data_IF_499821794674
#
_entry.id   IF_499821794674
#
_cell.length_a   1.000
_cell.length_b   1.000
_cell.length_c   1.000
_cell.angle_alpha   90.00
_cell.angle_beta   90.00
_cell.angle_gamma   90.00
#
_symmetry.space_group_name_H-M   'P 1'
#
loop_
_entity.id
_entity.type
_entity.pdbx_description
1 polymer ?
#
# COMPACT_ATOMS: atom_id res chain seq x y z
N UNK A 1 -33.98 -7.56 -39.71
CA UNK A 1 -34.05 -6.61 -40.10
C UNK A 1 -32.61 -5.25 -39.29
N UNK A 2 -33.01 -5.45 -37.90
CA UNK A 2 -32.16 -4.63 -36.90
C UNK A 2 -30.93 -5.42 -36.45
N UNK A 3 -30.98 -6.35 -36.59
CA UNK A 3 -29.78 -7.49 -36.22
C UNK A 3 -28.84 -7.25 -37.43
N UNK A 4 -29.53 -7.24 -38.85
CA UNK A 4 -28.60 -7.08 -39.91
C UNK A 4 -27.61 -5.61 -39.73
N UNK A 5 -28.29 -4.40 -39.71
CA UNK A 5 -28.16 -3.18 -39.35
C UNK A 5 -27.31 -2.78 -38.30
N UNK A 6 -27.38 -3.28 -37.34
CA UNK A 6 -26.15 -3.53 -36.20
C UNK A 6 -25.03 -4.62 -36.36
N UNK A 7 -24.86 -5.59 -37.23
CA UNK A 7 -24.21 -6.67 -38.02
C UNK A 7 -23.29 -5.46 -38.62
N UNK A 8 -23.85 -4.61 -39.36
CA UNK A 8 -23.39 -3.69 -40.63
C UNK A 8 -22.38 -2.58 -39.57
N UNK A 9 -23.05 -1.71 -39.05
CA UNK A 9 -22.88 -1.13 -38.40
C UNK A 9 -21.37 -1.30 -37.42
N UNK A 10 -21.82 -2.10 -36.54
CA UNK A 10 -20.25 -3.06 -36.49
C UNK A 10 -19.44 -3.06 -37.09
N UNK A 11 -19.67 -3.72 -38.01
CA UNK A 11 -18.50 -3.76 -39.04
C UNK A 11 -17.89 -2.28 -39.90
N UNK A 12 -18.67 -1.53 -40.04
CA UNK A 12 -18.05 -0.27 -40.20
C UNK A 12 -17.57 0.47 -39.66
N UNK A 13 -17.75 0.51 -37.94
CA UNK A 13 -16.83 1.13 -36.98
C UNK A 13 -15.78 0.85 -36.94
N UNK A 14 -16.09 -1.18 -36.93
CA UNK A 14 -14.72 -1.54 -36.89
C UNK A 14 -13.33 -1.31 -37.90
N UNK A 15 -13.92 -1.20 -39.44
CA UNK A 15 -12.92 -0.40 -40.55
C UNK A 15 -12.84 0.86 -40.40
N UNK A 16 -13.54 2.09 -39.53
CA UNK A 16 -13.26 3.10 -39.66
C UNK A 16 -12.04 3.01 -38.57
N UNK A 17 -12.01 1.84 -37.61
CA UNK A 17 -10.81 2.31 -36.55
C UNK A 17 -9.52 1.43 -36.62
N UNK A 18 -9.83 0.76 -37.50
CA UNK A 18 -8.53 0.24 -38.48
C UNK A 18 -7.86 0.95 -39.26
N UNK A 19 -8.61 2.15 -40.31
CA UNK A 19 -8.52 3.09 -40.94
C UNK A 19 -7.53 4.05 -39.88
N UNK A 20 -8.18 4.80 -38.98
CA UNK A 20 -8.04 5.30 -37.84
C UNK A 20 -6.16 4.98 -37.59
N UNK A 21 -6.08 3.41 -36.53
CA UNK A 21 -5.09 2.60 -36.65
C UNK A 21 -3.89 3.21 -37.79
N UNK A 22 -4.24 2.69 -38.75
CA UNK A 22 -2.77 3.14 -40.01
C UNK A 22 -2.88 4.23 -40.03
N UNK A 23 -3.56 5.03 -39.83
CA UNK A 23 -3.02 6.29 -40.36
C UNK A 23 -2.25 6.58 -38.99
N UNK A 24 -2.36 6.36 -37.71
CA UNK A 24 -1.44 6.98 -36.41
C UNK A 24 -0.13 6.47 -36.81
N UNK A 25 0.26 4.90 -37.38
CA UNK A 25 1.21 4.37 -37.77
C UNK A 25 1.74 5.00 -38.54
N UNK A 26 1.24 5.54 -39.98
CA UNK A 26 1.89 6.29 -40.80
C UNK A 26 2.49 7.56 -40.21
N UNK A 27 1.33 8.38 -39.32
CA UNK A 27 2.10 9.78 -38.66
C UNK A 27 3.01 9.34 -38.00
N UNK A 28 3.35 8.37 -37.00
CA UNK A 28 4.60 7.68 -36.64
C UNK A 28 5.71 7.94 -37.18
N UNK A 29 5.81 7.02 -38.35
CA UNK A 29 6.91 6.93 -38.96
C UNK A 29 7.22 8.26 -39.70
N UNK A 30 6.20 9.00 -40.34
CA UNK A 30 6.53 10.07 -41.20
C UNK A 30 7.15 11.24 -39.62
N UNK A 31 6.76 11.47 -38.81
CA UNK A 31 7.38 11.89 -37.95
C UNK A 31 9.22 11.58 -36.98
N UNK A 32 9.36 10.36 -37.37
CA UNK A 32 10.47 9.81 -36.70
C UNK A 32 11.15 9.95 -37.88
N UNK A 33 10.88 10.31 -38.84
CA UNK A 33 11.89 10.14 -40.71
C UNK A 33 12.19 11.60 -40.97
N UNK A 34 11.04 12.11 -40.37
CA UNK A 34 11.63 13.99 -41.04
C UNK A 34 10.99 14.83 -39.78
N UNK A 35 11.74 16.02 -39.26
CA UNK A 35 11.62 16.84 -38.66
C UNK A 35 10.27 18.10 -39.16
N UNK A 36 10.47 18.11 -40.26
CA UNK A 36 9.18 18.90 -41.15
C UNK A 36 7.53 18.36 -40.79
N UNK A 37 7.61 17.20 -40.38
CA UNK A 37 6.23 16.77 -40.39
C UNK A 37 6.26 16.91 -38.63
N UNK A 38 6.55 17.62 -37.69
CA UNK A 38 6.78 17.80 -36.79
C UNK A 38 4.57 17.90 -36.30
N UNK A 39 4.68 18.77 -37.07
CA UNK A 39 3.02 19.28 -36.77
C UNK A 39 2.35 17.75 -36.53
N UNK A 40 3.03 16.65 -37.52
CA UNK A 40 1.88 14.99 -37.02
C UNK A 40 1.65 14.82 -35.82
N UNK A 41 2.12 15.52 -34.65
CA UNK A 41 2.24 14.93 -32.94
C UNK A 41 1.19 15.55 -32.48
N UNK A 42 0.58 16.71 -32.92
CA UNK A 42 -0.24 16.77 -32.30
C UNK A 42 -1.93 15.98 -32.70
N UNK A 43 -2.00 15.79 -34.37
CA UNK A 43 -2.55 14.91 -34.30
C UNK A 43 -3.08 13.88 -33.34
N UNK A 44 -2.02 13.21 -33.38
CA UNK A 44 -1.20 12.30 -32.41
C UNK A 44 -1.88 12.26 -31.02
N UNK A 45 -2.19 13.56 -31.18
CA UNK A 45 -2.01 14.09 -29.44
C UNK A 45 -3.75 13.71 -29.31
N UNK A 46 -4.50 14.56 -30.33
CA UNK A 46 -5.69 14.55 -30.65
C UNK A 46 -6.42 13.14 -30.49
N UNK A 47 -6.21 12.36 -30.91
CA UNK A 47 -6.54 11.05 -30.77
C UNK A 47 -6.67 10.55 -29.42
N UNK A 48 -6.44 10.89 -28.34
CA UNK A 48 -5.86 10.78 -27.24
C UNK A 48 -7.15 11.18 -26.64
N UNK A 49 -7.57 12.00 -27.26
CA UNK A 49 -8.97 12.32 -26.14
C UNK A 49 -10.39 12.11 -27.17
N UNK A 50 -9.96 10.91 -28.28
CA UNK A 50 -11.13 10.18 -28.95
C UNK A 50 -12.28 9.33 -27.96
N UNK A 51 -13.71 9.40 -28.19
CA UNK A 51 -14.47 8.42 -27.85
C UNK A 51 -14.38 7.35 -27.69
N UNK A 52 -13.47 6.70 -28.58
CA UNK A 52 -13.36 5.09 -29.51
C UNK A 52 -11.96 4.36 -28.74
N UNK A 53 -12.24 3.44 -27.23
CA UNK A 53 -11.48 2.83 -26.78
C UNK A 53 -10.47 2.29 -27.84
N UNK A 54 -11.21 1.33 -28.91
CA UNK A 54 -10.16 0.91 -29.60
C UNK A 54 -8.83 1.87 -30.08
N UNK A 55 -9.24 3.42 -30.44
CA UNK A 55 -8.21 4.17 -30.73
C UNK A 55 -7.41 5.14 -29.86
N UNK A 56 -8.06 5.45 -28.48
CA UNK A 56 -7.49 5.63 -27.83
C UNK A 56 -6.29 5.04 -27.53
N UNK A 57 -6.28 3.56 -27.00
CA UNK A 57 -5.33 2.65 -27.04
C UNK A 57 -3.85 2.30 -28.06
N UNK A 58 -4.86 2.56 -29.40
CA UNK A 58 -3.60 2.78 -30.20
C UNK A 58 -2.82 4.13 -30.24
N UNK A 59 -3.65 5.05 -30.20
CA UNK A 59 -3.20 6.49 -30.29
C UNK A 59 -2.07 6.59 -28.52
N UNK A 60 -2.45 6.10 -27.46
CA UNK A 60 -1.30 5.21 -26.40
C UNK A 60 -0.52 5.09 -26.84
N UNK A 61 -0.23 3.60 -27.43
CA UNK A 61 0.72 2.87 -27.74
C UNK A 61 1.74 4.05 -29.19
N UNK A 62 1.13 4.47 -29.69
CA UNK A 62 1.91 5.12 -31.19
C UNK A 62 2.42 6.35 -30.13
N UNK A 63 2.09 7.20 -29.45
CA UNK A 63 2.64 8.09 -28.49
C UNK A 63 3.46 7.69 -27.76
N UNK A 64 3.46 6.55 -26.95
CA UNK A 64 4.48 6.33 -25.94
C UNK A 64 5.62 5.67 -27.01
N UNK A 65 5.57 4.92 -28.43
CA UNK A 65 6.90 4.97 -29.21
C UNK A 65 7.10 5.85 -29.94
N UNK A 66 6.55 6.72 -30.00
CA UNK A 66 6.97 8.02 -30.57
C UNK A 66 8.00 8.94 -29.80
N UNK A 67 7.62 9.23 -28.10
CA UNK A 67 8.57 9.42 -27.22
C UNK A 67 9.57 8.76 -26.63
N UNK A 68 9.19 7.38 -26.56
CA UNK A 68 10.22 6.63 -26.24
C UNK A 68 11.72 6.46 -27.38
N UNK A 69 11.65 6.77 -28.83
CA UNK A 69 12.30 7.12 -29.37
C UNK A 69 13.09 8.51 -29.39
N UNK A 70 12.47 9.27 -29.18
CA UNK A 70 13.10 10.82 -28.98
C UNK A 70 13.68 11.21 -27.72
N UNK A 71 13.13 10.44 -26.53
CA UNK A 71 14.15 10.29 -25.19
C UNK A 71 14.91 9.50 -25.78
N UNK A 72 14.96 8.60 -26.07
CA UNK A 72 16.72 7.94 -26.30
C UNK A 72 17.63 8.47 -27.61
N UNK A 73 17.13 9.09 -28.29
CA UNK A 73 17.63 9.97 -29.98
C UNK A 73 18.20 11.48 -28.54
N UNK A 74 18.01 11.24 -27.47
CA UNK A 74 17.75 13.04 -26.80
C UNK A 74 17.61 14.33 -27.84
N UNK A 75 16.30 14.31 -28.38
CA UNK A 75 15.97 14.95 -29.09
C UNK A 75 14.66 15.97 -28.46
N UNK A 76 14.73 15.92 -27.42
CA UNK A 76 13.81 16.64 -26.48
C UNK A 76 15.35 17.78 -25.87
N UNK A 77 14.44 19.15 -25.33
CA UNK A 77 15.44 20.06 -24.50
C UNK A 77 15.67 19.70 -23.01
N UNK A 78 16.73 19.65 -22.59
CA UNK A 78 17.25 19.74 -21.51
C UNK A 78 17.29 20.59 -20.68
N UNK A 79 17.28 21.23 -19.57
CA UNK A 79 17.02 22.30 -18.75
C UNK A 79 15.98 22.79 -18.64
N UNK A 80 15.49 24.19 -18.11
CA UNK A 80 14.74 24.88 -17.53
C UNK A 80 13.59 25.33 -18.70
N UNK A 81 13.16 24.67 -19.19
CA UNK A 81 11.63 24.79 -20.25
C UNK A 81 11.01 26.44 -19.87
N UNK A 82 11.43 26.89 -20.82
CA UNK A 82 10.75 28.29 -21.11
C UNK A 82 9.11 28.47 -20.97
N UNK A 83 8.75 28.90 -21.04
CA UNK A 83 7.30 29.22 -21.10
C UNK A 83 6.96 29.41 -22.28
N UNK A 84 5.59 28.69 -22.60
CA UNK A 84 5.11 28.66 -24.19
C UNK A 84 4.94 29.25 -24.67
N UNK A 85 4.50 30.71 -24.33
CA UNK A 85 3.81 31.84 -24.67
C UNK A 85 5.00 32.76 -24.57
N UNK A 86 5.94 32.86 -24.17
CA UNK A 86 7.04 33.77 -24.11
C UNK A 86 7.97 33.66 -25.45
N UNK A 87 7.90 34.92 -26.42
CA UNK A 87 8.81 34.78 -27.61
C UNK A 87 10.34 34.77 -27.20
N UNK A 88 10.57 33.24 -27.49
CA UNK A 88 11.47 32.37 -27.34
C UNK A 88 12.71 33.39 -27.67
N UNK A 89 13.95 34.04 -26.71
CA UNK A 89 15.21 34.85 -27.35
C UNK A 89 15.39 33.90 -28.76
N UNK A 90 16.04 35.55 -29.67
CA UNK A 90 16.74 34.83 -30.67
C UNK A 90 18.19 34.30 -30.97
N UNK A 91 18.62 34.38 -29.67
CA UNK A 91 19.32 33.19 -29.01
C UNK A 91 19.61 31.67 -29.09
N UNK A 92 18.53 31.06 -29.14
CA UNK A 92 17.98 29.62 -29.60
C UNK A 92 18.13 29.51 -31.06
N UNK A 93 19.30 27.98 -31.34
CA UNK A 93 19.23 27.49 -32.83
C UNK A 93 17.96 27.15 -32.89
N UNK A 94 17.88 27.34 -34.40
CA UNK A 94 16.38 26.52 -34.70
C UNK A 94 16.06 24.80 -34.34
N UNK A 95 17.55 24.26 -34.01
CA UNK A 95 17.28 22.68 -33.68
C UNK A 95 16.65 22.89 -31.86
N UNK A 96 17.25 23.96 -31.04
CA UNK A 96 16.89 24.47 -29.93
C UNK A 96 15.25 24.46 -29.70
N UNK A 97 14.75 25.40 -30.90
CA UNK A 97 13.47 25.88 -30.73
C UNK A 97 12.47 24.77 -30.76
N UNK A 98 13.15 23.88 -31.94
CA UNK A 98 12.40 22.67 -32.15
C UNK A 98 12.01 21.42 -30.91
N UNK A 99 13.49 21.28 -30.54
CA UNK A 99 13.73 20.49 -29.12
C UNK A 99 12.67 20.97 -27.86
N UNK A 100 12.74 22.14 -27.28
CA UNK A 100 11.92 23.33 -26.94
C UNK A 100 9.95 22.97 -26.99
N UNK A 101 9.92 22.81 -28.08
CA UNK A 101 8.34 22.32 -28.66
C UNK A 101 7.74 21.52 -28.37
N UNK A 102 9.06 20.13 -29.00
CA UNK A 102 8.58 18.95 -28.46
C UNK A 102 8.79 18.42 -26.96
N UNK A 103 9.37 19.30 -26.41
CA UNK A 103 9.64 19.22 -24.59
C UNK A 103 7.75 19.36 -24.14
N UNK A 104 7.45 20.76 -24.49
CA UNK A 104 5.87 20.71 -24.31
C UNK A 104 4.87 19.94 -24.80
N UNK A 105 5.09 19.70 -25.82
CA UNK A 105 4.24 18.10 -26.36
C UNK A 105 4.30 17.07 -25.48
N UNK A 106 5.44 16.81 -25.13
CA UNK A 106 5.36 15.14 -24.28
C UNK A 106 5.19 15.93 -23.04
N UNK A 107 4.91 16.99 -22.36
CA UNK A 107 4.56 16.97 -21.19
C UNK A 107 3.15 17.40 -21.36
N UNK A 108 2.37 17.71 -22.38
CA UNK A 108 1.00 17.55 -22.75
C UNK A 108 0.80 15.86 -22.82
N UNK A 109 1.63 14.80 -23.68
CA UNK A 109 1.30 13.82 -23.99
C UNK A 109 1.25 13.59 -22.39
N UNK A 110 2.17 13.84 -21.26
CA UNK A 110 2.32 13.09 -19.86
C UNK A 110 0.77 13.30 -19.50
N UNK A 111 0.36 14.70 -19.01
CA UNK A 111 -0.62 15.07 -18.98
C UNK A 111 -1.99 14.46 -19.51
N UNK A 112 -2.34 14.22 -20.79
CA UNK A 112 -3.58 13.49 -21.46
C UNK A 112 -3.49 12.07 -20.90
N UNK A 113 -2.18 11.48 -20.68
CA UNK A 113 -1.66 9.85 -19.81
C UNK A 113 -2.63 9.85 -18.13
N UNK A 114 -2.31 10.95 -17.77
CA UNK A 114 -2.40 11.01 -16.30
C UNK A 114 -4.22 11.22 -16.45
N UNK A 115 -4.60 11.61 -17.25
CA UNK A 115 -6.12 12.10 -17.67
C UNK A 115 -7.34 11.00 -18.06
N UNK A 116 -6.25 10.10 -18.80
CA UNK A 116 -6.96 8.59 -19.33
C UNK A 116 -6.77 8.00 -17.90
N UNK A 117 -5.70 8.00 -16.81
CA UNK A 117 -5.45 6.73 -15.95
C UNK A 117 -7.04 6.79 -15.43
N UNK A 118 -7.95 8.19 -15.65
CA UNK A 118 -9.27 8.09 -14.90
C UNK A 118 -10.14 7.61 -15.58
N UNK A 119 -9.85 7.53 -16.95
CA UNK A 119 -10.85 6.17 -18.25
C UNK A 119 -12.02 5.11 -17.74
N UNK A 120 -13.15 5.38 -18.38
CA UNK A 120 -14.00 4.43 -17.82
C UNK A 120 -13.75 3.01 -18.18
N UNK A 121 -12.87 2.92 -19.16
CA UNK A 121 -12.34 1.19 -19.74
C UNK A 121 -11.40 0.80 -18.72
N UNK A 122 -10.73 0.22 -17.88
CA UNK A 122 -9.62 -0.37 -17.20
C UNK A 122 -8.66 -0.76 -18.21
N UNK A 123 -8.61 -0.84 -18.97
CA UNK A 123 -7.99 -1.76 -20.24
C UNK A 123 -7.03 -0.49 -20.75
N UNK A 124 -8.03 0.98 -21.06
CA UNK A 124 -7.37 2.37 -21.12
C UNK A 124 -6.16 2.71 -19.98
N UNK A 125 -6.85 2.33 -18.54
CA UNK A 125 -6.21 2.70 -17.51
C UNK A 125 -4.86 2.38 -17.25
N UNK A 126 -4.82 0.97 -17.83
CA UNK A 126 -3.52 -0.10 -17.46
C UNK A 126 -2.73 0.49 -18.63
N UNK A 127 -3.18 0.50 -19.88
CA UNK A 127 -2.30 0.81 -20.44
C UNK A 127 -1.43 2.65 -20.67
N UNK A 128 -2.50 3.42 -20.16
CA UNK A 128 -1.77 4.72 -19.64
C UNK A 128 -0.84 4.16 -18.24
N UNK A 129 -1.40 3.82 -17.20
CA UNK A 129 -0.31 3.50 -16.49
C UNK A 129 0.99 2.93 -16.88
N UNK A 130 0.86 2.12 -17.69
CA UNK A 130 2.55 1.81 -17.82
C UNK A 130 3.18 2.00 -19.24
N UNK A 131 1.85 2.82 -19.92
CA UNK A 131 3.02 3.97 -20.49
C UNK A 131 4.05 5.16 -19.63
N UNK A 132 3.03 5.86 -18.63
CA UNK A 132 4.18 6.74 -17.74
C UNK A 132 5.22 6.39 -17.10
N UNK A 133 4.91 5.02 -16.44
CA UNK A 133 5.89 4.21 -15.65
C UNK A 133 6.94 4.19 -16.80
N UNK A 134 6.77 3.54 -17.84
CA UNK A 134 7.80 3.74 -19.23
C UNK A 134 8.69 5.24 -19.22
N UNK A 135 7.77 6.04 -19.26
CA UNK A 135 8.33 7.15 -19.38
C UNK A 135 9.13 7.58 -18.20
N UNK A 136 8.77 7.19 -16.93
CA UNK A 136 9.83 7.32 -15.49
C UNK A 136 10.94 6.71 -15.96
N UNK A 137 10.95 5.36 -16.64
CA UNK A 137 12.02 4.57 -16.32
C UNK A 137 13.16 5.07 -17.25
N UNK A 138 12.73 5.97 -18.50
CA UNK A 138 13.34 6.01 -19.79
C UNK A 138 14.12 7.93 -19.17
N UNK A 139 12.82 9.02 -18.65
CA UNK A 139 13.29 9.88 -18.13
C UNK A 139 15.06 9.16 -16.98
N UNK A 140 14.58 8.85 -16.28
CA UNK A 140 15.93 8.62 -14.90
C UNK A 140 16.84 7.84 -16.13
N UNK A 141 16.80 7.83 -17.28
CA UNK A 141 18.04 7.10 -18.19
C UNK A 141 18.48 8.16 -18.63
N UNK A 142 17.44 8.93 -19.26
CA UNK A 142 18.01 10.10 -20.05
C UNK A 142 17.55 11.35 -19.65
N UNK A 143 18.10 11.58 -18.51
CA UNK A 143 17.21 13.45 -18.07
C UNK A 143 17.45 13.79 -18.73
N UNK A 144 16.48 15.26 -18.39
CA UNK A 144 15.84 16.14 -19.02
C UNK A 144 16.18 17.43 -18.24
N UNK A 145 16.82 17.41 -16.84
CA UNK A 145 17.49 18.26 -16.39
C UNK A 145 18.64 18.43 -16.05
N UNK A 146 19.09 19.19 -16.76
CA UNK A 146 20.74 19.62 -16.37
C UNK A 146 21.14 19.52 -14.80
N UNK A 147 21.46 18.35 -14.40
CA UNK A 147 22.17 18.07 -12.97
C UNK A 147 23.20 19.00 -13.00
N UNK A 148 23.87 19.92 -12.21
CA UNK A 148 25.11 20.63 -12.11
C UNK A 148 25.91 19.38 -12.26
N UNK A 149 25.66 18.36 -12.06
CA UNK A 149 26.75 17.23 -11.74
C UNK A 149 26.91 16.33 -12.80
N UNK A 150 27.28 16.33 -14.07
CA UNK A 150 27.23 15.49 -15.04
C UNK A 150 26.83 13.65 -14.85
N UNK A 151 27.27 13.53 -13.29
CA UNK A 151 27.15 11.96 -12.87
C UNK A 151 25.68 11.82 -11.64
N UNK A 152 25.40 12.54 -11.89
CA UNK A 152 24.34 12.80 -10.21
C UNK A 152 23.11 11.74 -11.03
N UNK A 153 22.48 10.96 -10.03
CA UNK A 153 21.20 9.90 -10.46
C UNK A 153 20.30 11.30 -10.20
N UNK A 154 19.41 11.11 -11.19
CA UNK A 154 17.99 11.98 -11.15
C UNK A 154 16.73 10.84 -11.81
N UNK A 155 15.89 11.04 -10.30
CA UNK A 155 14.87 10.10 -10.68
C UNK A 155 13.79 11.17 -10.76
N UNK A 156 12.60 10.95 -11.61
CA UNK A 156 11.81 11.97 -12.31
C UNK A 156 10.36 11.87 -10.85
N UNK A 157 10.46 12.39 -9.89
CA UNK A 157 10.07 12.44 -8.85
C UNK A 157 8.65 13.09 -9.19
N UNK A 158 8.68 14.11 -9.61
CA UNK A 158 7.21 14.92 -10.04
C UNK A 158 6.42 14.28 -11.08
N UNK A 159 7.05 13.12 -11.85
CA UNK A 159 6.33 12.63 -12.74
C UNK A 159 5.42 11.32 -11.57
N UNK A 160 6.29 10.82 -10.94
CA UNK A 160 5.79 9.62 -10.36
C UNK A 160 4.82 9.83 -8.90
N UNK A 161 4.93 11.09 -8.59
CA UNK A 161 3.97 11.56 -7.52
C UNK A 161 2.43 12.08 -8.71
N UNK A 162 2.88 12.69 -9.43
CA UNK A 162 1.40 12.67 -10.63
C UNK A 162 0.85 11.52 -10.86
N UNK A 163 1.40 10.15 -11.08
CA UNK A 163 1.00 9.06 -10.87
C UNK A 163 0.13 8.47 -9.75
N UNK A 164 1.68 8.79 -8.74
CA UNK A 164 0.79 8.03 -7.25
C UNK A 164 -0.90 8.95 -6.91
N UNK A 165 -0.61 10.09 -7.07
CA UNK A 165 -1.92 10.99 -6.94
C UNK A 165 -3.16 10.10 -7.60
N UNK A 166 -2.86 10.14 -8.71
CA UNK A 166 -4.14 9.60 -9.60
C UNK A 166 -4.32 8.20 -9.56
N UNK A 167 -4.02 7.33 -8.88
CA UNK A 167 -3.89 6.24 -7.71
C UNK A 167 -5.02 6.73 -6.74
N UNK A 168 -4.35 7.52 -5.71
CA UNK A 168 -5.22 7.77 -4.75
C UNK A 168 -6.37 8.92 -4.96
N UNK A 169 -6.94 8.48 -5.54
CA UNK A 169 -8.55 9.76 -5.58
C UNK A 169 -9.43 9.59 -4.57
N UNK A 170 -9.92 10.63 -4.30
CA UNK A 170 -11.28 10.90 -3.17
C UNK A 170 -11.98 10.44 -3.10
N UNK A 171 -12.65 10.21 -4.69
CA UNK A 171 -13.95 9.72 -4.75
C UNK A 171 -14.32 8.27 -5.88
N UNK A 172 -13.56 8.06 -6.52
CA UNK A 172 -13.27 6.29 -7.53
C UNK A 172 -12.54 5.60 -6.86
N UNK A 173 -12.85 4.21 -6.50
CA UNK A 173 -12.10 3.44 -6.12
C UNK A 173 -10.91 3.01 -6.98
N UNK A 174 -10.29 3.23 -6.91
CA UNK A 174 -8.37 2.83 -7.95
C UNK A 174 -8.24 1.22 -7.65
N UNK A 175 -8.54 0.04 -6.57
CA UNK A 175 -7.80 -0.97 -6.45
C UNK A 175 -7.45 -1.83 -7.02
N UNK A 176 -8.23 -1.95 -8.36
CA UNK A 176 -7.69 -3.05 -9.64
C UNK A 176 -6.41 -1.98 -10.35
N UNK A 177 -6.56 -0.85 -10.17
CA UNK A 177 -4.34 0.39 -10.94
C UNK A 177 -3.92 0.29 -9.95
N UNK A 178 -4.56 -0.10 -8.58
CA UNK A 178 -3.04 -0.20 -7.70
C UNK A 178 -2.84 -1.63 -7.54
N UNK A 179 -3.37 -2.57 -8.00
CA UNK A 179 -3.26 -4.40 -8.05
C UNK A 179 -2.20 -4.20 -8.94
N UNK A 180 -2.12 -3.78 -10.21
CA UNK A 180 -1.57 -3.61 -11.37
C UNK A 180 -0.54 -2.93 -11.34
N UNK A 181 -0.46 -1.99 -10.54
CA UNK A 181 0.95 -0.66 -10.08
C UNK A 181 1.78 -1.61 -8.61
N UNK A 182 1.24 -2.47 -8.06
CA UNK A 182 2.08 -3.30 -7.30
C UNK A 182 3.05 -4.17 -7.60
N UNK A 183 3.16 -4.42 -8.92
CA UNK A 183 4.77 -4.67 -9.67
C UNK A 183 5.59 -3.82 -9.94
N UNK A 184 5.47 -2.69 -9.97
CA UNK A 184 6.26 -1.74 -9.85
C UNK A 184 6.48 -1.30 -8.64
N UNK A 185 5.96 -1.94 -7.51
CA UNK A 185 6.26 -1.78 -6.10
C UNK A 185 7.51 -2.84 -5.70
N UNK A 186 8.10 -3.59 -6.37
CA UNK A 186 9.30 -4.62 -6.68
C UNK A 186 10.30 -3.74 -6.80
N UNK A 187 10.08 -2.64 -7.14
CA UNK A 187 11.53 -1.76 -7.61
C UNK A 187 11.89 -0.82 -6.32
N UNK A 188 12.80 -0.96 -5.78
CA UNK A 188 13.19 -0.57 -4.59
C UNK A 188 13.22 1.02 -4.51
N UNK A 189 13.48 2.20 -5.61
CA UNK A 189 13.17 3.19 -6.04
C UNK A 189 11.79 3.07 -5.73
N UNK A 190 12.02 3.11 -6.79
CA UNK A 190 9.86 3.18 -6.64
C UNK A 190 8.98 3.04 -5.20
N UNK A 191 9.37 2.01 -4.84
CA UNK A 191 8.72 1.51 -3.26
C UNK A 191 8.82 2.59 -2.44
N UNK A 192 9.92 3.08 -2.34
CA UNK A 192 10.54 4.36 -1.63
C UNK A 192 9.86 5.76 -1.86
N UNK A 193 10.16 6.04 -2.96
CA UNK A 193 9.56 7.46 -3.25
C UNK A 193 7.80 7.14 -3.80
N UNK A 194 7.04 6.44 -3.73
CA UNK A 194 5.45 6.21 -3.47
C UNK A 194 5.36 6.56 -2.15
N UNK A 195 6.21 5.41 -1.40
CA UNK A 195 5.47 5.39 0.52
C UNK A 195 6.32 7.34 0.49
N UNK A 196 7.01 7.93 0.64
CA UNK A 196 7.13 9.57 0.28
C UNK A 196 6.17 10.26 -0.43
N UNK A 197 5.63 10.25 -1.26
CA UNK A 197 4.38 10.68 -1.54
C UNK A 197 3.06 10.53 -1.30
N UNK A 198 2.44 9.12 -0.52
CA UNK A 198 1.47 8.45 -0.25
C UNK A 198 1.62 9.68 1.47
N UNK A 199 2.72 9.47 1.97
CA UNK A 199 2.25 10.45 3.13
C UNK A 199 2.22 12.07 2.78
N UNK A 200 2.63 12.59 1.83
CA UNK A 200 2.29 13.85 1.38
C UNK A 200 0.59 14.43 0.78
N UNK A 201 0.46 13.24 0.51
CA UNK A 201 -0.92 13.09 -0.36
C UNK A 201 -1.71 12.81 0.97
N UNK A 202 -1.88 12.07 2.17
CA UNK A 202 -3.08 11.79 3.35
C UNK A 202 -2.52 13.32 4.14
N UNK A 203 -0.92 13.86 3.95
CA UNK A 203 -1.01 15.33 5.06
C UNK A 203 -1.60 16.21 4.13
N UNK A 204 -1.58 16.45 2.49
CA UNK A 204 -2.35 17.44 1.96
C UNK A 204 -4.25 17.07 2.10
N UNK A 205 -4.45 15.50 1.50
CA UNK A 205 -5.86 15.75 1.52
C UNK A 205 -6.87 15.55 3.64
N UNK A 206 -5.53 15.81 4.38
CA UNK A 206 -6.00 15.68 5.70
C UNK A 206 -6.42 17.08 5.58
N UNK A 207 -5.51 18.28 5.20
CA UNK A 207 -5.47 19.49 5.31
C UNK A 207 -6.61 20.32 4.75
N UNK A 208 -7.26 19.70 3.54
CA UNK A 208 -8.42 20.23 2.77
C UNK A 208 -9.55 19.73 3.16
N UNK A 209 -9.66 18.55 4.25
CA UNK A 209 -11.17 18.20 4.60
C UNK A 209 -10.95 18.10 6.17
N UNK A 210 -10.63 19.25 6.78
CA UNK A 210 -10.58 19.43 8.01
C UNK A 210 -10.11 18.66 9.04
N UNK A 211 -9.14 18.20 8.71
CA UNK A 211 -8.64 16.48 9.72
C UNK A 211 -9.73 15.04 9.30
N UNK A 212 -10.44 14.93 8.58
CA UNK A 212 -10.97 13.81 7.85
C UNK A 212 -10.44 13.29 6.72
N UNK A 213 -10.62 12.03 6.46
CA UNK A 213 -10.22 11.20 5.22
C UNK A 213 -11.28 11.15 5.05
N UNK A 214 -11.80 10.64 3.37
CA UNK A 214 -13.02 10.43 2.80
C UNK A 214 -13.07 8.37 2.92
N UNK A 215 -14.24 8.11 3.15
CA UNK A 215 -13.78 6.43 3.10
C UNK A 215 -12.89 5.80 1.90
N UNK A 216 -13.04 6.52 0.70
CA UNK A 216 -12.98 6.10 -0.52
C UNK A 216 -11.40 5.95 -0.58
N UNK A 217 -11.24 7.23 -0.26
CA UNK A 217 -9.48 7.69 -0.23
C UNK A 217 -8.65 6.46 0.78
N UNK A 218 -9.01 6.41 2.04
CA UNK A 218 -9.07 5.56 3.07
C UNK A 218 -8.68 4.09 2.61
N UNK A 219 -9.59 3.34 1.62
CA UNK A 219 -9.63 2.31 0.95
C UNK A 219 -8.35 2.33 -0.16
N UNK A 220 -8.27 3.40 -0.97
CA UNK A 220 -7.45 3.38 -2.03
C UNK A 220 -5.59 3.44 -1.17
N UNK A 221 -5.86 4.16 -0.16
CA UNK A 221 -4.36 3.99 0.90
C UNK A 221 -3.97 2.97 1.29
N UNK A 222 -4.59 2.57 1.96
CA UNK A 222 -4.60 0.69 2.48
C UNK A 222 -4.86 -0.18 1.79
N UNK A 223 -4.98 -0.19 0.42
CA UNK A 223 -4.97 -0.82 -0.76
C UNK A 223 -3.34 -0.94 -0.97
N UNK A 224 -2.94 0.46 -1.39
CA UNK A 224 -1.12 0.74 -1.58
C UNK A 224 -0.23 0.27 -0.72
N UNK A 225 -0.77 0.60 0.15
CA UNK A 225 0.55 0.33 1.84
C UNK A 225 0.18 -1.13 1.74
N UNK A 226 -1.17 -1.86 1.72
CA UNK A 226 -0.81 -3.20 1.71
C UNK A 226 -0.33 -3.78 0.45
N UNK A 227 -0.22 -3.37 -0.44
CA UNK A 227 0.89 -4.01 -1.56
C UNK A 227 1.83 -3.49 -1.43
N UNK A 228 2.63 -2.86 -0.41
CA UNK A 228 4.11 -2.84 -0.50
C UNK A 228 4.67 -3.47 0.36
N UNK A 229 5.68 -4.56 -0.38
CA UNK A 229 6.01 -5.35 0.47
C UNK A 229 7.60 -5.17 0.94
N UNK A 230 8.09 -5.37 1.81
CA UNK A 230 8.84 -4.47 2.52
C UNK A 230 10.55 -5.79 2.26
N UNK A 231 11.32 -5.24 2.15
CA UNK A 231 12.59 -6.33 2.04
C UNK A 231 12.69 -6.73 3.92
N UNK A 232 13.06 -8.11 3.75
CA UNK A 232 13.61 -8.52 5.65
C UNK A 232 15.12 -8.17 5.55
N UNK A 233 15.61 -8.08 4.79
CA UNK A 233 17.04 -8.00 4.97
C UNK A 233 17.72 -7.02 3.61
N UNK A 234 18.83 -6.83 4.08
CA UNK A 234 19.75 -5.68 3.35
C UNK A 234 20.01 -6.70 1.89
N UNK A 235 20.62 -7.76 1.90
CA UNK A 235 21.19 -8.05 1.01
C UNK A 235 19.60 -8.32 -0.66
N UNK A 236 18.23 -8.18 0.34
CA UNK A 236 17.45 -8.41 -0.46
C UNK A 236 16.98 -7.01 -1.66
N UNK A 237 17.84 -5.78 -1.27
CA UNK A 237 18.05 -4.56 -1.69
C UNK A 237 18.94 -4.55 -2.68
N UNK A 238 18.44 -4.59 -3.99
CA UNK A 238 19.31 -4.49 -5.56
C UNK A 238 18.40 -4.32 -6.89
N UNK A 239 17.51 -4.04 -6.86
CA UNK A 239 16.62 -4.05 -7.90
C UNK A 239 15.81 -2.80 -7.75
N UNK A 240 16.63 -1.54 -8.80
CA UNK A 240 15.86 -0.69 -9.18
C UNK A 240 15.51 -0.46 -10.11
N UNK A 241 14.58 0.33 -10.80
CA UNK A 241 13.73 0.71 -11.93
C UNK A 241 14.48 1.69 -12.92
N UNK A 242 15.26 2.27 -12.18
CA UNK A 242 16.21 3.36 -12.49
C UNK A 242 17.34 3.19 -12.10
N UNK A 243 18.49 2.69 -12.46
CA UNK A 243 19.56 2.35 -12.41
C UNK A 243 20.47 3.77 -12.74
N UNK A 244 21.67 3.72 -11.56
CA UNK A 244 22.70 4.74 -11.98
C UNK A 244 24.05 3.37 -11.87
N UNK A 245 25.08 3.67 -12.56
CA UNK A 245 26.17 3.01 -12.55
C UNK A 245 27.12 3.60 -11.38
N UNK A 246 26.94 4.82 -10.79
CA UNK A 246 27.09 5.37 -9.66
C UNK A 246 27.13 5.08 -8.24
N UNK A 247 27.58 3.72 -7.59
CA UNK A 247 27.27 3.45 -6.45
C UNK A 247 27.20 5.02 -5.79
N UNK A 248 26.37 5.51 -5.18
CA UNK A 248 26.27 7.10 -4.30
C UNK A 248 26.00 5.43 -3.07
N UNK A 249 27.04 6.40 -1.67
CA UNK A 249 26.70 5.82 -0.42
C UNK A 249 25.69 6.73 -0.03
N UNK A 250 25.62 7.79 -0.57
CA UNK A 250 24.07 8.44 0.18
C UNK A 250 22.67 8.45 -0.35
N UNK A 251 22.79 7.44 -1.13
CA UNK A 251 21.74 7.03 -2.05
C UNK A 251 20.51 6.61 -1.01
N UNK A 252 19.53 7.58 -0.39
CA UNK A 252 18.30 6.85 0.02
C UNK A 252 17.95 5.34 -0.21
N UNK A 253 17.35 5.99 -1.26
CA UNK A 253 16.84 4.56 -1.63
C UNK A 253 17.47 3.08 -1.23
N UNK A 254 18.64 3.19 -1.70
CA UNK A 254 19.71 1.96 -1.68
C UNK A 254 19.98 1.63 0.25
N UNK A 255 19.51 2.05 1.53
CA UNK A 255 19.25 2.08 2.39
C UNK A 255 18.23 1.59 3.17
N UNK A 256 18.10 0.40 3.53
CA UNK A 256 17.13 -0.62 4.18
C UNK A 256 16.48 0.60 5.49
N UNK A 257 17.46 1.18 5.94
CA UNK A 257 17.04 1.83 7.34
C UNK A 257 16.17 2.77 6.52
N UNK A 258 16.14 3.53 5.58
CA UNK A 258 15.76 5.10 5.17
C UNK A 258 14.18 3.92 4.99
N UNK A 259 13.86 3.13 4.31
CA UNK A 259 12.67 2.59 3.96
C UNK A 259 12.12 2.03 5.18
N UNK A 260 12.39 1.52 5.80
CA UNK A 260 11.51 1.09 7.34
C UNK A 260 11.14 2.57 8.13
N UNK A 261 11.85 3.64 8.11
CA UNK A 261 11.67 4.90 8.58
C UNK A 261 10.67 5.60 7.96
N UNK A 262 10.81 5.67 6.63
CA UNK A 262 9.50 6.06 5.48
C UNK A 262 7.90 5.38 5.70
N UNK A 263 8.38 3.38 6.04
CA UNK A 263 7.46 2.74 6.06
C UNK A 263 6.19 3.33 7.68
N UNK A 264 6.99 3.14 8.35
CA UNK A 264 6.77 3.51 9.76
C UNK A 264 6.30 4.91 9.74
N UNK A 265 6.74 5.98 9.25
CA UNK A 265 6.29 7.44 8.97
C UNK A 265 4.72 6.98 8.32
N UNK A 266 5.08 6.29 7.60
CA UNK A 266 3.40 6.65 6.63
C UNK A 266 2.07 5.92 7.20
N UNK A 267 2.79 4.80 7.59
CA UNK A 267 1.50 3.70 8.59
C UNK A 267 1.25 4.56 9.93
N UNK A 268 2.17 5.31 10.87
CA UNK A 268 1.90 5.89 12.28
C UNK A 268 0.96 7.33 11.62
N UNK A 269 1.33 7.89 10.13
CA UNK A 269 0.02 9.03 10.07
C UNK A 269 -0.82 8.59 9.02
N UNK A 270 -1.07 7.18 8.96
CA UNK A 270 -2.42 6.81 8.41
C UNK A 270 -3.41 6.23 9.43
N UNK A 271 -2.59 5.78 10.40
CA UNK A 271 -3.25 5.38 11.68
C UNK A 271 -3.85 6.76 12.54
N UNK A 272 -2.94 7.38 13.11
CA UNK A 272 -3.57 8.40 13.43
C UNK A 272 -4.85 8.67 13.56
N UNK A 273 -5.14 8.72 11.74
CA UNK A 273 -6.79 9.37 11.40
C UNK A 273 -8.10 8.22 11.79
N UNK A 274 -9.16 9.37 11.65
CA UNK A 274 -10.39 8.39 11.84
C UNK A 274 -10.74 7.36 10.62
N UNK A 275 -10.46 6.10 11.34
CA UNK A 275 -10.45 4.89 10.02
C UNK A 275 -11.36 4.30 10.30
N UNK A 276 -12.18 3.91 8.85
CA UNK A 276 -13.43 3.14 9.14
C UNK A 276 -13.51 1.64 10.26
N UNK A 277 -14.10 1.23 10.20
CA UNK A 277 -14.30 0.05 11.47
C UNK A 277 -13.58 -1.05 10.46
N UNK A 278 -14.07 -1.42 9.61
CA UNK A 278 -13.88 -2.28 8.35
C UNK A 278 -12.30 -2.47 7.60
N UNK A 279 -11.62 -1.13 8.04
CA UNK A 279 -10.64 -0.73 7.34
C UNK A 279 -9.42 -1.14 8.69
N UNK A 280 -9.55 -0.56 10.18
CA UNK A 280 -9.18 -1.20 11.37
C UNK A 280 -9.27 -2.54 11.41
N UNK A 281 -10.21 -2.88 11.56
CA UNK A 281 -9.95 -4.65 11.93
C UNK A 281 -9.09 -5.27 10.38
N UNK A 282 -8.86 -5.02 9.30
CA UNK A 282 -8.08 -5.30 8.26
C UNK A 282 -6.99 -4.95 8.85
N UNK A 283 -6.63 -3.77 8.96
CA UNK A 283 -4.87 -3.64 9.64
C UNK A 283 -4.38 -4.58 10.78
N UNK A 284 -5.12 -4.09 11.10
CA UNK A 284 -5.30 -5.14 12.73
C UNK A 284 -5.15 -6.56 12.49
N UNK A 285 -5.62 -7.02 11.51
CA UNK A 285 -5.36 -8.56 11.13
C UNK A 285 -4.03 -9.12 10.78
N UNK A 286 -3.48 -7.83 10.01
CA UNK A 286 -1.73 -8.29 9.24
C UNK A 286 -0.63 -7.57 9.81
N UNK A 287 -0.94 -6.77 11.29
CA UNK A 287 -0.63 -5.84 11.86
C UNK A 287 0.68 -6.29 12.27
N UNK A 288 0.71 -7.55 12.85
CA UNK A 288 1.91 -7.98 13.50
C UNK A 288 2.80 -9.14 12.28
N UNK A 289 2.39 -9.20 11.36
CA UNK A 289 3.34 -10.24 10.66
C UNK A 289 3.88 -9.41 9.23
N UNK A 290 2.91 -8.23 9.01
CA UNK A 290 3.48 -7.53 7.83
C UNK A 290 3.84 -6.24 8.00
N UNK A 291 3.31 -5.62 9.49
CA UNK A 291 3.81 -4.20 9.42
C UNK A 291 4.76 -3.84 10.25
N UNK A 292 4.19 -4.24 12.33
CA UNK A 292 5.42 -4.31 12.84
C UNK A 292 7.12 -4.91 13.00
N UNK A 293 7.57 -6.03 11.86
CA UNK A 293 8.35 -6.42 11.40
C UNK A 293 9.47 -5.21 10.30
N UNK A 294 8.89 -4.84 9.67
CA UNK A 294 9.17 -3.36 8.74
C UNK A 294 9.70 -2.00 9.52
N UNK A 295 9.05 -1.68 10.55
CA UNK A 295 8.70 -0.41 11.47
C UNK A 295 10.33 -0.50 11.71
N UNK A 296 10.63 0.86 12.10
CA UNK A 296 11.98 0.69 12.61
C UNK A 296 12.12 0.99 14.15
N UNK A 297 11.22 1.22 14.70
CA UNK A 297 10.47 1.50 16.14
C UNK A 297 9.14 0.88 16.44
N UNK A 298 8.68 0.08 16.54
CA UNK A 298 7.83 -0.76 16.33
C UNK A 298 7.06 -0.20 18.02
N UNK A 299 7.87 -0.43 19.23
CA UNK A 299 7.04 0.17 20.59
C UNK A 299 6.34 1.45 20.62
N UNK A 300 6.64 2.65 18.91
CA UNK A 300 5.48 3.47 18.92
C UNK A 300 3.82 3.07 18.42
N UNK A 301 3.98 1.49 18.56
CA UNK A 301 2.49 1.56 18.16
C UNK A 301 1.43 0.94 19.34
N UNK A 302 2.58 1.14 20.50
CA UNK A 302 1.66 0.91 21.66
C UNK A 302 0.09 1.69 21.79
N UNK A 303 0.53 3.10 21.67
CA UNK A 303 -0.46 3.73 22.11
C UNK A 303 -1.75 3.30 20.80
N UNK A 304 -1.68 3.17 20.27
CA UNK A 304 -2.59 2.85 19.35
C UNK A 304 -3.25 1.24 19.66
N UNK A 305 -2.38 0.00 19.72
CA UNK A 305 -2.67 -1.05 19.84
C UNK A 305 -3.46 -1.01 21.15
N UNK A 306 -2.95 -0.05 22.45
CA UNK A 306 -3.72 -0.14 24.14
C UNK A 306 -5.10 0.27 23.48
N UNK A 307 -5.23 1.77 22.55
CA UNK A 307 -6.46 1.95 22.65
C UNK A 307 -7.26 0.76 21.67
N UNK A 308 -6.84 0.25 20.65
CA UNK A 308 -7.68 -0.84 20.40
C UNK A 308 -8.16 -1.78 21.21
N UNK A 309 -7.18 -2.15 21.78
CA UNK A 309 -7.16 -2.92 23.17
C UNK A 309 -8.70 -2.77 24.36
N UNK A 310 -8.59 -2.10 24.21
CA UNK A 310 -9.89 -1.19 25.28
C UNK A 310 -11.14 -1.24 24.70
N UNK A 311 -11.00 -0.64 23.07
CA UNK A 311 -12.68 -0.96 22.41
C UNK A 311 -13.20 -2.06 22.77
N UNK A 312 -12.82 -3.11 23.37
CA UNK A 312 -13.67 -4.72 23.46
C UNK A 312 -14.33 -5.49 22.06
N UNK A 313 -14.55 -6.46 22.22
CA UNK A 313 -15.40 -7.26 21.36
C UNK A 313 -14.29 -7.89 20.45
N UNK A 314 -14.37 -7.95 18.92
CA UNK A 314 -13.38 -8.11 17.77
C UNK A 314 -12.23 -7.51 17.51
N UNK A 315 -11.88 -6.32 17.97
CA UNK A 315 -11.06 -5.26 17.52
C UNK A 315 -9.92 -5.96 18.74
N UNK A 316 -10.66 -5.66 20.62
CA UNK A 316 -9.49 -6.01 21.37
C UNK A 316 -8.67 -7.39 20.91
N UNK A 317 -9.09 -8.58 20.05
CA UNK A 317 -8.75 -9.79 19.75
C UNK A 317 -8.03 -9.63 18.57
N UNK A 318 -7.85 -8.70 17.66
CA UNK A 318 -6.99 -8.83 17.23
C UNK A 318 -5.87 -7.63 17.36
N UNK A 319 -6.19 -7.20 18.51
CA UNK A 319 -5.00 -6.24 18.79
C UNK A 319 -4.06 -7.02 19.67
N UNK A 320 -4.43 -7.93 20.31
CA UNK A 320 -3.84 -8.60 20.98
C UNK A 320 -2.68 -9.35 20.59
N UNK A 321 -2.79 -9.84 19.13
CA UNK A 321 -1.28 -10.02 18.29
C UNK A 321 -0.50 -9.04 18.50
N UNK A 322 -0.59 -7.79 17.82
CA UNK A 322 0.13 -6.77 17.60
C UNK A 322 0.60 -6.79 19.50
N UNK A 323 0.26 -6.80 20.42
CA UNK A 323 0.54 -6.44 21.76
C UNK A 323 1.79 -7.99 21.96
N UNK A 324 1.20 -8.80 21.84
CA UNK A 324 1.88 -9.94 21.85
C UNK A 324 3.45 -9.95 21.21
N UNK A 325 3.20 -9.41 19.83
CA UNK A 325 4.79 -9.12 19.37
C UNK A 325 5.75 -8.21 20.31
N UNK A 326 4.83 -6.71 20.89
CA UNK A 326 5.64 -5.76 21.32
C UNK A 326 6.37 -6.84 22.49
N UNK A 327 5.20 -7.33 23.42
CA UNK A 327 5.64 -7.87 24.73
C UNK A 327 6.54 -8.55 24.53
N UNK A 328 6.65 -9.46 23.57
CA UNK A 328 7.68 -10.82 23.77
C UNK A 328 9.19 -10.22 22.73
N UNK A 329 9.20 -9.51 21.77
CA UNK A 329 10.26 -9.16 20.95
C UNK A 329 10.96 -8.09 21.02
N UNK A 330 10.30 -6.61 21.86
CA UNK A 330 10.52 -5.48 22.61
C UNK A 330 10.54 -5.88 23.68
N UNK A 331 10.03 -6.54 24.51
CA UNK A 331 10.46 -6.37 25.85
C UNK A 331 9.50 -4.89 26.59
N UNK A 332 8.15 -5.24 25.82
CA UNK A 332 7.20 -3.51 26.65
C UNK A 332 6.22 -3.91 27.52
N UNK A 333 6.19 -3.63 28.79
CA UNK A 333 5.53 -3.98 29.84
C UNK A 333 4.14 -3.27 29.64
N UNK A 334 3.25 -3.47 29.82
CA UNK A 334 2.16 -3.75 29.46
C UNK A 334 1.18 -4.07 30.71
N UNK A 335 1.08 -2.69 31.96
CA UNK A 335 0.39 -2.66 32.71
C UNK A 335 -0.92 -3.38 32.56
N UNK A 336 -1.30 -4.19 33.99
CA UNK A 336 -2.42 -5.45 34.09
C UNK A 336 -2.68 -6.08 33.00
N UNK A 337 -2.16 -6.87 31.91
CA UNK A 337 -1.96 -7.35 30.72
C UNK A 337 -3.30 -8.43 31.49
N UNK A 338 -2.76 -9.34 32.11
CA UNK A 338 -3.37 -10.56 32.48
C UNK A 338 -5.01 -9.98 33.09
N UNK A 339 -5.22 -9.01 33.80
CA UNK A 339 -6.47 -8.27 34.51
C UNK A 339 -7.44 -7.97 33.33
N UNK A 340 -6.81 -7.85 32.01
CA UNK A 340 -7.67 -7.12 30.99
C UNK A 340 -7.66 -8.60 30.00
N UNK A 341 -6.71 -9.19 29.76
CA UNK A 341 -7.30 -10.45 28.98
C UNK A 341 -7.81 -11.59 30.01
N UNK A 342 -7.94 -11.14 31.30
CA UNK A 342 -9.16 -11.74 32.42
C UNK A 342 -10.47 -11.60 31.73
N UNK A 343 -10.69 -10.45 31.49
CA UNK A 343 -12.09 -9.57 30.89
C UNK A 343 -12.71 -9.60 29.56
N UNK A 344 -11.24 -10.10 28.95
CA UNK A 344 -11.80 -10.46 27.46
C UNK A 344 -12.32 -12.01 26.94
N UNK A 345 -12.25 -12.78 28.78
CA UNK A 345 -12.86 -14.49 28.31
C UNK A 345 -14.92 -13.88 28.89
N UNK A 346 -15.27 -13.73 28.03
CA UNK A 346 -17.10 -13.85 28.03
C UNK A 346 -17.40 -14.25 27.38
N UNK A 347 -18.93 -14.67 27.34
CA UNK A 347 -19.84 -15.38 26.22
C UNK A 347 -19.47 -14.85 24.88
N UNK A 348 -19.50 -13.73 24.85
CA UNK A 348 -19.45 -13.12 23.41
C UNK A 348 -18.51 -13.92 22.46
N UNK A 349 -17.50 -13.97 23.02
CA UNK A 349 -15.91 -14.68 22.49
C UNK A 349 -16.62 -15.96 21.48
N UNK A 350 -17.37 -16.67 22.12
CA UNK A 350 -18.09 -18.29 21.10
C UNK A 350 -18.13 -17.49 19.79
N UNK A 351 -18.61 -16.79 19.44
CA UNK A 351 -18.94 -16.51 17.79
C UNK A 351 -18.05 -15.52 17.49
N UNK A 352 -16.83 -15.13 18.02
CA UNK A 352 -16.16 -14.02 17.33
C UNK A 352 -15.34 -15.02 16.34
N UNK A 353 -15.09 -14.46 15.13
CA UNK A 353 -14.14 -15.30 13.79
C UNK A 353 -12.85 -15.64 13.92
N UNK A 354 -12.16 -14.85 15.03
CA UNK A 354 -11.22 -14.96 15.45
C UNK A 354 -10.59 -15.72 16.91
N UNK A 355 -11.40 -16.95 17.28
CA UNK A 355 -11.35 -17.28 18.38
C UNK A 355 -10.41 -17.99 18.52
N UNK A 356 -9.92 -18.63 17.64
CA UNK A 356 -9.13 -19.63 17.48
C UNK A 356 -7.65 -19.51 17.71
N UNK A 357 -7.29 -18.14 16.96
CA UNK A 357 -5.86 -17.09 17.24
C UNK A 357 -5.66 -16.54 18.60
N UNK A 358 -7.15 -16.11 19.23
CA UNK A 358 -7.00 -15.27 20.69
C UNK A 358 -6.91 -17.06 21.87
N UNK A 359 -7.53 -18.15 21.44
CA UNK A 359 -7.63 -19.21 22.79
C UNK A 359 -5.69 -19.75 22.08
N UNK A 360 -5.03 -19.35 20.90
CA UNK A 360 -3.92 -19.53 21.13
C UNK A 360 -3.33 -18.88 21.77
N UNK A 361 -3.00 -17.89 21.51
CA UNK A 361 -2.26 -16.52 22.03
C UNK A 361 -1.94 -16.66 23.79
N UNK A 362 -3.77 -16.48 24.06
CA UNK A 362 -3.97 -17.20 25.55
C UNK A 362 -3.38 -18.11 26.22
N UNK A 363 -3.25 -19.57 25.70
CA UNK A 363 -2.71 -20.51 25.84
C UNK A 363 -0.57 -20.02 25.99
N UNK A 364 -0.41 -19.27 24.76
CA UNK A 364 0.88 -18.90 25.23
C UNK A 364 0.99 -17.94 25.91
N UNK A 365 0.65 -17.11 26.19
CA UNK A 365 0.59 -16.09 27.11
C UNK A 365 0.20 -16.65 29.09
N UNK A 366 -0.37 -17.44 29.07
CA UNK A 366 -0.64 -18.98 30.05
C UNK A 366 0.42 -19.74 30.84
N UNK A 367 1.23 -20.00 29.52
CA UNK A 367 2.46 -20.84 29.40
C UNK A 367 4.09 -20.30 30.14
N UNK A 368 3.71 -19.02 30.48
CA UNK A 368 4.77 -18.27 31.24
C UNK A 368 5.00 -18.87 32.71
N UNK A 369 6.34 -19.71 33.04
CA UNK A 369 6.64 -20.03 34.25
C UNK A 369 6.77 -19.20 35.27
N UNK A 370 6.71 -17.74 35.04
CA UNK A 370 6.65 -16.29 36.07
C UNK A 370 5.07 -16.25 36.68
N UNK A 371 4.11 -17.12 36.35
CA UNK A 371 2.56 -16.71 37.06
C UNK A 371 2.65 -17.20 37.84
N UNK A 372 1.78 -16.03 38.95
CA UNK A 372 1.06 -16.55 40.68
C UNK A 372 -0.01 -17.91 40.24
N UNK A 373 0.17 -18.74 41.30
CA UNK A 373 -0.88 -20.07 40.98
C UNK A 373 -1.98 -19.61 40.81
N UNK A 374 -2.39 -18.62 41.69
CA UNK A 374 -3.69 -18.06 41.97
C UNK A 374 -4.53 -17.27 40.38
N UNK A 375 -3.81 -16.84 39.45
CA UNK A 375 -4.07 -16.19 38.60
C UNK A 375 -4.57 -17.57 37.81
N UNK A 376 -3.52 -18.11 37.46
CA UNK A 376 -3.49 -19.52 36.98
C UNK A 376 -5.03 -20.34 37.10
N UNK A 377 -5.18 -20.23 38.25
CA UNK A 377 -6.76 -20.91 39.07
C UNK A 377 -8.16 -20.01 38.53
N UNK A 378 -7.60 -19.08 38.57
CA UNK A 378 -8.94 -18.05 38.13
C UNK A 378 -9.36 -18.22 36.75
N UNK A 379 -7.92 -18.37 35.95
CA UNK A 379 -7.99 -18.11 34.69
C UNK A 379 -8.88 -19.84 34.03
N UNK A 380 -8.25 -21.08 34.25
CA UNK A 380 -9.14 -21.88 34.61
C UNK A 380 -10.45 -22.73 35.12
N UNK A 381 -10.32 -21.94 36.17
CA UNK A 381 -12.01 -21.45 36.43
C UNK A 381 -13.16 -20.80 35.76
N UNK A 382 -12.37 -19.42 34.99
CA UNK A 382 -13.33 -18.66 34.26
C UNK A 382 -13.38 -19.57 33.40
N UNK A 383 -12.42 -20.23 32.04
CA UNK A 383 -12.87 -21.10 31.44
C UNK A 383 -13.86 -22.03 31.52
N UNK A 384 -14.04 -22.83 32.66
CA UNK A 384 -14.30 -23.76 32.78
C UNK A 384 -15.90 -23.31 33.28
N UNK A 385 -16.25 -21.78 33.53
CA UNK A 385 -17.63 -21.59 34.23
C UNK A 385 -18.32 -21.52 32.42
N UNK A 386 -17.31 -20.32 31.55
CA UNK A 386 -18.04 -20.61 30.06
C UNK A 386 -17.67 -21.77 29.37
N UNK A 387 -17.48 -22.75 29.42
CA UNK A 387 -18.00 -24.38 29.12
C UNK A 387 -19.43 -24.75 29.19
N UNK A 388 -19.82 -24.12 30.67
CA UNK A 388 -20.93 -24.56 30.51
C UNK A 388 -22.35 -23.93 29.54
N UNK A 389 -21.75 -22.77 28.90
CA UNK A 389 -22.58 -22.76 28.22
C UNK A 389 -22.04 -22.02 26.45
N UNK A 390 -20.98 -23.27 26.64
CA UNK A 390 -19.62 -22.88 25.14
C UNK A 390 -20.72 -24.05 23.84
N UNK A 391 -20.69 -23.60 22.71
CA UNK A 391 -21.11 -24.68 21.98
C UNK A 391 -19.88 -25.43 21.88
N UNK A 392 -20.36 -26.69 21.22
CA UNK A 392 -19.74 -28.16 21.29
C UNK A 392 -17.94 -28.15 20.33
N UNK A 393 -18.33 -27.28 19.71
CA UNK A 393 -16.80 -26.71 18.95
C UNK A 393 -15.63 -25.84 19.45
N UNK A 394 -16.07 -25.40 20.45
CA UNK A 394 -15.38 -24.31 21.15
C UNK A 394 -14.60 -25.04 22.46
N UNK A 395 -15.85 -26.19 23.31
CA UNK A 395 -15.76 -27.40 24.14
C UNK A 395 -14.35 -27.83 23.71
N UNK A 396 -13.92 -28.36 22.55
CA UNK A 396 -12.83 -28.93 21.79
C UNK A 396 -11.54 -28.19 22.33
N UNK A 397 -11.66 -26.77 22.54
CA UNK A 397 -10.44 -26.18 22.46
C UNK A 397 -10.53 -25.57 24.09
N UNK A 398 -11.48 -25.22 24.44
CA UNK A 398 -11.10 -25.10 26.48
C UNK A 398 -11.01 -26.52 26.88
N UNK A 399 -11.66 -27.61 26.75
CA UNK A 399 -11.04 -28.43 27.40
C UNK A 399 -9.65 -28.93 27.42
N UNK A 400 -9.29 -28.98 26.49
CA UNK A 400 -7.23 -29.37 26.32
C UNK A 400 -7.02 -28.42 27.07
N UNK A 401 -7.34 -27.54 26.84
CA UNK A 401 -6.68 -25.79 27.56
C UNK A 401 -6.55 -25.75 29.06
N UNK A 402 -7.66 -26.09 29.49
CA UNK A 402 -7.97 -26.21 30.98
C UNK A 402 -7.23 -27.50 31.77
N UNK A 403 -7.33 -28.89 30.91
CA UNK A 403 -6.17 -29.89 31.31
C UNK A 403 -4.80 -29.40 30.98
N UNK A 404 -4.59 -28.50 30.32
CA UNK A 404 -3.13 -27.90 30.02
C UNK A 404 -2.43 -27.23 30.70
N UNK A 405 -3.12 -26.58 31.75
CA UNK A 405 -2.70 -25.45 32.70
C UNK A 405 -2.81 -26.43 33.71
N UNK A 406 -3.37 -27.55 34.36
CA UNK A 406 -3.55 -27.66 35.58
C UNK A 406 -2.42 -28.70 35.24
N UNK A 407 -2.08 -29.52 34.40
CA UNK A 407 -1.25 -30.20 34.20
C UNK A 407 0.89 -28.97 34.29
N UNK A 408 0.73 -28.34 33.45
CA UNK A 408 1.73 -27.61 34.23
C UNK A 408 1.52 -26.93 35.20
N UNK A 409 0.53 -26.93 35.95
CA UNK A 409 0.67 -25.88 37.47
C UNK A 409 -0.17 -27.06 39.04
N UNK A 410 0.79 -27.80 39.03
CA UNK A 410 0.00 -29.14 39.74
C UNK A 410 -0.81 -28.58 40.89
N UNK A 411 -0.38 -27.40 41.44
CA UNK A 411 -1.17 -26.60 43.02
C UNK A 411 -2.44 -26.15 42.47
N UNK A 412 -2.95 -26.01 41.31
CA UNK A 412 -4.40 -26.29 40.80
C UNK A 412 -5.20 -27.60 40.74
N UNK A 413 -4.20 -28.65 40.89
CA UNK A 413 -4.84 -30.25 40.70
C UNK A 413 -6.14 -29.78 42.04
N UNK A 414 -5.68 -29.16 42.99
CA UNK A 414 -7.04 -28.68 44.12
C UNK A 414 -8.37 -28.20 43.61
N UNK A 415 -8.23 -27.71 42.44
CA UNK A 415 -9.12 -27.74 41.61
C UNK A 415 -10.57 -28.71 41.60
N UNK A 416 -9.77 -29.99 40.92
CA UNK A 416 -10.17 -31.15 40.25
C UNK A 416 -10.40 -31.87 41.54
N UNK A 417 -9.43 -32.37 42.92
CA UNK A 417 -9.60 -33.56 43.51
C UNK A 417 -9.29 -32.56 45.09
N UNK A 418 -10.13 -32.16 45.69
CA UNK A 418 -9.74 -31.71 47.17
C UNK A 418 -9.65 -33.16 47.74
N UNK A 419 -8.71 -33.35 48.32
CA UNK A 419 -7.97 -34.25 49.35
C UNK A 419 -9.60 -33.76 50.87
N UNK A 420 -10.59 -34.37 51.22
CA UNK A 420 -11.41 -33.88 52.53
C UNK A 420 -10.16 -33.31 53.20
N UNK A 421 -10.68 -31.92 54.54
CA UNK A 421 -10.51 -32.14 55.45
C UNK A 421 -11.29 -32.53 56.68
N UNK A 422 -11.28 -34.41 56.99
CA UNK A 422 -11.55 -35.29 57.51
C UNK A 422 -10.78 -34.95 58.72
N UNK A 423 -11.26 -33.63 59.53
CA UNK A 423 -10.95 -34.15 61.29
C UNK A 423 -9.97 -32.34 61.38
N UNK A 424 -10.81 -31.82 62.09
CA UNK A 424 -10.54 -30.95 62.66
C UNK A 424 -11.24 -29.45 63.04
N UNK A 425 -12.42 -29.59 63.61
CA UNK A 425 -12.56 -28.25 64.05
C UNK A 425 -10.99 -27.51 65.33
N UNK A 426 -10.11 -27.13 64.47
CA UNK A 426 -9.10 -25.97 65.29
C UNK A 426 -9.80 -24.35 65.34
N UNK A 427 -10.22 -24.17 66.35
CA UNK A 427 -10.76 -23.18 67.31
C UNK A 427 -10.90 -21.95 66.42
N UNK A 428 -11.13 -21.26 65.62
CA UNK A 428 -10.66 -19.76 65.46
C UNK A 428 -10.20 -19.08 66.42
N UNK A 429 -9.05 -18.35 66.12
CA UNK A 429 -8.13 -17.24 66.71
C UNK A 429 -8.14 -16.15 65.98
N UNK A 430 -8.94 -15.17 66.67
CA UNK A 430 -8.99 -14.12 65.97
C UNK A 430 -8.20 -13.27 65.70
N UNK A 431 -7.86 -12.56 64.38
CA UNK A 431 -7.65 -10.84 64.60
C UNK A 431 -7.27 -10.72 62.85
#
# INVERSE_FOLDING_TARGET
MAALREKHGRRSRGLQSEAERQDLDCKLVAVLESRSNANAVFDILEYLESEKEDVVQAAIRTTSKLFDSLLEKRELYIGNLPIENESLPDTYSAENKYKIWMRHRYNSCVTSLLDLMHHSSFSVQELALCSLMKFIQLEGKFPLENSEWKESFHFPREMLKSVVDSLLLEEKDTSPLIARYQEYLEYDDIRYYTMTVINENIARVQQKHKQTLPPVFQNNVYCLLSSVNMPVEEIALGRFLVTDKAKHEDWKPSKLKEHKRVFERVWMGFLKKQLTISLYKKILLILHDSILPHMSKPTLMIDFLTTAYDVGGAISLLALNGLFVLIHQHNLEYPDFYKKLYSLLDPSMFHVKYRARFFHLTNLFLSSTHLPVYLVAAFAKRLARLSLTAPPQVLLIIIPFICNLIRRHPACRTLIHRPGTSGGFTKALPW
#
